data_IF_968697670854
#
_entry.id   IF_968697670854
#
_cell.length_a   1.000
_cell.length_b   1.000
_cell.length_c   1.000
_cell.angle_alpha   90.00
_cell.angle_beta   90.00
_cell.angle_gamma   90.00
#
_symmetry.space_group_name_H-M   'P 1'
#
loop_
_entity.id
_entity.type
_entity.pdbx_description
1 polymer ?
#
# COMPACT_ATOMS: atom_id res chain seq x y z
N UNK A 1 21.39 15.52 24.09
CA UNK A 1 21.10 14.05 23.52
C UNK A 1 20.98 13.85 22.60
N UNK A 2 21.65 12.64 21.57
CA UNK A 2 21.62 12.84 19.96
C UNK A 2 20.72 11.55 19.67
N UNK A 3 19.73 12.03 18.83
CA UNK A 3 19.10 11.05 17.60
C UNK A 3 20.22 10.58 17.13
N UNK A 4 20.79 8.94 17.74
CA UNK A 4 21.43 8.09 16.58
C UNK A 4 20.38 8.32 15.37
N UNK A 5 20.77 8.80 14.59
CA UNK A 5 20.29 8.28 13.48
C UNK A 5 20.83 6.82 12.57
N UNK A 6 20.53 5.79 13.30
CA UNK A 6 20.70 4.61 13.00
C UNK A 6 20.14 4.23 11.54
N UNK A 7 20.76 4.78 10.03
CA UNK A 7 20.93 4.32 8.99
C UNK A 7 20.76 2.62 9.52
N UNK A 8 19.43 2.12 8.56
CA UNK A 8 19.28 0.88 8.30
C UNK A 8 20.22 0.26 7.58
N UNK A 9 21.58 -0.13 7.92
CA UNK A 9 22.54 -0.42 6.86
C UNK A 9 22.47 -2.02 6.03
N UNK A 10 21.27 -2.72 6.44
CA UNK A 10 21.86 -3.65 6.10
C UNK A 10 19.93 -4.47 5.72
N UNK A 11 18.69 -3.29 5.45
CA UNK A 11 17.71 -3.65 5.11
C UNK A 11 18.24 -3.77 3.12
N UNK A 12 17.42 -5.07 3.24
CA UNK A 12 17.69 -5.68 1.34
C UNK A 12 17.25 -4.48 0.75
N UNK A 13 17.88 -4.46 -0.33
CA UNK A 13 17.31 -3.08 -1.43
C UNK A 13 16.55 -4.13 -1.88
N UNK A 14 15.22 -3.56 -1.57
CA UNK A 14 13.58 -3.41 -2.29
C UNK A 14 14.05 -3.80 -3.63
N UNK A 15 13.43 -5.05 -4.36
CA UNK A 15 13.63 -5.00 -5.91
C UNK A 15 12.88 -3.79 -6.67
N UNK A 16 13.58 -2.99 -7.35
CA UNK A 16 12.90 -2.11 -8.16
C UNK A 16 11.36 -2.65 -9.18
N UNK A 17 10.42 -1.61 -8.94
CA UNK A 17 9.31 -1.76 -9.30
C UNK A 17 9.46 -1.80 -10.84
N UNK A 18 9.09 -3.00 -12.34
CA UNK A 18 8.76 -2.79 -13.41
C UNK A 18 7.98 -2.07 -13.99
N UNK A 19 8.91 -0.73 -14.94
CA UNK A 19 7.61 0.08 -15.49
C UNK A 19 7.46 -0.36 -17.18
N UNK A 20 5.87 -0.58 -17.30
CA UNK A 20 5.68 -0.57 -18.24
C UNK A 20 5.34 0.44 -19.31
N UNK A 21 6.40 0.43 -20.21
CA UNK A 21 6.51 1.27 -21.83
C UNK A 21 5.55 1.13 -22.79
N UNK A 22 4.54 0.37 -22.54
CA UNK A 22 3.65 -0.29 -23.41
C UNK A 22 3.15 0.50 -24.99
N UNK A 23 4.20 -0.43 -26.07
CA UNK A 23 3.86 -0.16 -27.32
C UNK A 23 2.95 -1.56 -28.11
N UNK A 24 4.45 -2.67 -27.54
CA UNK A 24 4.35 -4.06 -28.45
C UNK A 24 3.58 -5.09 -27.63
N UNK A 25 3.48 -6.03 -28.35
CA UNK A 25 3.21 -7.32 -27.90
C UNK A 25 4.36 -8.31 -27.12
N UNK A 26 5.44 -7.81 -27.66
CA UNK A 26 6.93 -8.14 -26.88
C UNK A 26 7.50 -7.40 -26.14
N UNK A 27 7.14 -6.06 -25.62
CA UNK A 27 7.38 -5.48 -24.79
C UNK A 27 6.03 -5.51 -23.62
N UNK A 28 5.11 -6.15 -23.57
CA UNK A 28 3.80 -6.50 -22.86
C UNK A 28 4.42 -7.94 -22.40
N UNK A 29 5.10 -8.67 -23.43
CA UNK A 29 5.93 -9.86 -22.88
C UNK A 29 6.93 -9.75 -22.21
N UNK A 30 7.68 -8.79 -21.93
CA UNK A 30 9.16 -8.90 -20.94
C UNK A 30 8.93 -8.01 -19.80
N UNK A 31 7.71 -7.53 -19.76
CA UNK A 31 6.99 -6.22 -18.70
C UNK A 31 6.29 -7.83 -17.46
N UNK A 32 5.62 -8.50 -18.41
CA UNK A 32 5.10 -9.60 -17.42
C UNK A 32 6.66 -10.56 -16.68
N UNK A 33 6.77 -11.02 -17.65
CA UNK A 33 8.47 -11.60 -16.89
C UNK A 33 9.05 -10.86 -15.93
N UNK A 34 9.26 -9.57 -16.02
CA UNK A 34 9.68 -8.89 -15.25
C UNK A 34 9.17 -8.44 -14.14
N UNK A 35 7.37 -8.71 -14.17
CA UNK A 35 6.63 -8.68 -13.18
C UNK A 35 7.04 -9.14 -12.00
N UNK A 36 6.52 -10.73 -13.13
CA UNK A 36 7.03 -12.21 -12.11
C UNK A 36 8.02 -12.45 -11.24
N UNK A 37 9.10 -11.82 -11.35
CA UNK A 37 10.33 -11.74 -10.92
C UNK A 37 10.11 -11.18 -9.83
N UNK A 38 9.68 -9.95 -9.77
CA UNK A 38 9.42 -8.59 -8.97
C UNK A 38 8.66 -9.44 -8.14
N UNK A 39 6.99 -10.23 -8.29
CA UNK A 39 6.26 -10.65 -7.56
C UNK A 39 7.21 -11.32 -6.46
N UNK A 40 7.84 -12.15 -6.95
CA UNK A 40 8.61 -13.25 -6.59
C UNK A 40 9.35 -13.05 -5.42
N UNK A 41 10.18 -11.91 -5.89
CA UNK A 41 11.17 -11.42 -4.80
C UNK A 41 10.79 -10.53 -3.79
N UNK A 42 9.88 -10.10 -4.11
CA UNK A 42 8.78 -9.18 -2.92
C UNK A 42 8.15 -10.23 -2.08
N UNK A 43 7.53 -11.50 -2.38
CA UNK A 43 6.82 -12.15 -1.29
C UNK A 43 8.30 -13.05 -1.06
N UNK A 44 9.44 -13.19 -1.46
CA UNK A 44 10.61 -14.19 -0.73
C UNK A 44 10.86 -13.17 0.89
N UNK A 45 10.87 -11.86 0.42
CA UNK A 45 11.32 -10.80 1.55
C UNK A 45 10.02 -10.95 2.48
N UNK A 46 9.15 -10.78 2.43
CA UNK A 46 7.93 -10.80 3.22
C UNK A 46 8.02 -12.59 3.82
N UNK A 47 8.90 -13.19 3.14
CA UNK A 47 8.95 -14.84 3.63
C UNK A 47 9.87 -14.92 4.63
N UNK A 48 10.78 -13.90 4.28
CA UNK A 48 12.29 -14.60 5.59
C UNK A 48 12.06 -13.58 6.64
N UNK A 49 10.74 -13.05 6.72
CA UNK A 49 10.77 -11.93 8.37
C UNK A 49 10.51 -10.46 7.81
N UNK A 50 11.26 -10.45 6.70
CA UNK A 50 12.05 -8.81 6.21
C UNK A 50 10.64 -8.14 5.55
N UNK A 51 9.66 -7.83 6.30
CA UNK A 51 8.55 -6.97 5.38
C UNK A 51 9.03 -6.00 5.60
N UNK A 52 8.99 -5.46 4.19
CA UNK A 52 9.54 -3.84 3.58
C UNK A 52 8.85 -2.87 4.36
N UNK A 53 8.64 -2.25 5.65
CA UNK A 53 8.24 -0.91 6.03
C UNK A 53 6.99 -0.82 5.64
N UNK A 54 5.77 -1.80 5.70
CA UNK A 54 4.85 -1.71 5.02
C UNK A 54 4.06 -0.43 6.27
N UNK A 55 3.94 1.19 5.98
CA UNK A 55 3.21 1.73 6.25
C UNK A 55 1.94 1.61 6.77
N UNK A 56 1.47 1.61 7.66
CA UNK A 56 0.32 1.33 8.01
C UNK A 56 -0.78 2.43 7.57
N UNK A 57 -2.32 1.94 7.13
CA UNK A 57 -2.80 2.89 6.43
C UNK A 57 -3.28 4.08 7.51
N UNK A 58 -3.11 3.62 8.99
CA UNK A 58 -3.30 4.48 9.87
C UNK A 58 -2.45 5.66 9.93
N UNK A 59 -1.27 5.49 9.51
CA UNK A 59 0.00 6.31 9.32
C UNK A 59 -0.09 7.57 7.92
N UNK A 60 -0.81 6.73 7.28
CA UNK A 60 -1.28 7.37 6.15
C UNK A 60 -2.52 8.50 5.88
N UNK A 61 -2.92 8.31 7.11
CA UNK A 61 -4.41 9.28 7.32
C UNK A 61 -3.61 10.63 7.99
N UNK A 62 -4.01 11.86 7.96
CA UNK A 62 -3.79 12.89 8.45
C UNK A 62 -4.52 12.96 9.76
N UNK A 63 -3.77 13.09 11.05
CA UNK A 63 -4.36 13.13 12.65
C UNK A 63 -5.34 13.49 12.67
N UNK A 64 -6.02 14.70 11.87
CA UNK A 64 -6.99 15.16 11.99
C UNK A 64 -8.25 14.25 11.53
N UNK A 65 -8.40 14.06 10.19
CA UNK A 65 -9.03 13.03 9.56
C UNK A 65 -9.31 11.70 10.34
N UNK A 66 -7.93 11.32 10.62
CA UNK A 66 -8.01 10.12 11.42
C UNK A 66 -8.90 9.97 12.71
N UNK A 67 -9.04 11.35 13.17
CA UNK A 67 -9.82 11.54 14.49
C UNK A 67 -10.99 11.07 14.10
N UNK A 68 -11.65 12.00 13.43
CA UNK A 68 -12.90 11.84 12.41
C UNK A 68 -13.60 10.81 12.10
N UNK A 69 -12.43 9.97 11.25
CA UNK A 69 -13.11 9.09 11.26
C UNK A 69 -12.84 7.54 11.83
N UNK A 70 -12.27 7.69 13.10
CA UNK A 70 -12.71 6.77 13.76
C UNK A 70 -13.60 6.88 15.12
N UNK A 71 -14.08 8.02 15.26
CA UNK A 71 -15.27 8.72 15.91
C UNK A 71 -16.35 8.31 15.31
N UNK A 72 -16.56 8.81 13.50
CA UNK A 72 -18.18 8.97 12.83
C UNK A 72 -17.91 7.64 12.16
N UNK A 73 -16.89 6.75 11.88
CA UNK A 73 -16.91 5.86 10.54
C UNK A 73 -16.72 4.35 11.22
N UNK A 74 -15.89 5.03 12.94
CA UNK A 74 -15.77 3.40 13.40
C UNK A 74 -16.94 2.89 14.75
N UNK A 75 -17.39 4.53 15.63
CA UNK A 75 -17.58 4.64 16.62
C UNK A 75 -16.20 3.85 17.79
N UNK A 76 -15.36 4.73 17.60
CA UNK A 76 -14.05 4.38 18.20
C UNK A 76 -12.86 5.75 18.39
N UNK A 77 -12.01 5.58 19.54
CA UNK A 77 -11.07 6.35 19.37
C UNK A 77 -10.11 5.74 18.37
N UNK A 78 -9.20 6.95 17.66
CA UNK A 78 -8.60 6.43 16.82
C UNK A 78 -7.39 5.66 16.76
N UNK A 79 -6.96 5.38 18.29
CA UNK A 79 -6.06 4.19 18.70
C UNK A 79 -6.59 3.00 18.90
N UNK A 80 -7.92 2.69 19.07
CA UNK A 80 -8.61 1.72 19.29
C UNK A 80 -8.94 0.75 18.09
N UNK A 81 -9.20 1.88 17.04
CA UNK A 81 -8.89 1.18 15.62
C UNK A 81 -8.08 0.33 14.99
N UNK A 82 -8.18 -1.07 14.71
CA UNK A 82 -6.99 -1.86 14.30
C UNK A 82 -6.81 -1.51 12.95
N UNK A 83 -5.45 -2.15 12.56
CA UNK A 83 -5.31 -2.02 11.21
C UNK A 83 -5.98 -2.66 10.25
N UNK A 84 -6.76 -3.61 10.63
CA UNK A 84 -7.35 -4.13 9.95
C UNK A 84 -9.13 -3.48 8.93
N UNK A 85 -9.43 -2.52 10.02
CA UNK A 85 -10.62 -1.76 10.49
C UNK A 85 -9.88 -1.12 9.46
N UNK A 86 -9.05 -0.08 8.98
CA UNK A 86 -8.18 1.28 8.45
C UNK A 86 -8.18 0.79 7.16
N UNK A 87 -7.68 -0.30 6.89
CA UNK A 87 -7.50 -1.71 5.68
C UNK A 87 -8.84 -1.97 5.12
N UNK A 88 -10.00 -2.08 5.47
CA UNK A 88 -11.44 -2.38 5.09
C UNK A 88 -12.12 -1.12 4.27
N UNK A 89 -11.62 0.23 5.35
CA UNK A 89 -12.40 1.18 5.15
C UNK A 89 -11.59 1.61 3.72
N UNK A 90 -10.53 2.26 3.44
CA UNK A 90 -9.85 2.43 2.84
C UNK A 90 -10.15 1.53 1.49
N UNK A 91 -10.31 0.18 1.52
CA UNK A 91 -10.88 -0.45 0.42
C UNK A 91 -12.51 -0.60 -0.08
N UNK A 92 -12.87 -0.24 1.19
CA UNK A 92 -14.45 0.42 0.49
C UNK A 92 -14.59 1.49 -0.07
N UNK A 93 -13.59 3.24 0.41
CA UNK A 93 -13.41 4.03 -0.45
C UNK A 93 -13.43 3.66 -1.81
N UNK A 94 -12.42 3.37 -2.15
CA UNK A 94 -12.36 2.69 -3.45
C UNK A 94 -13.14 2.05 -4.47
N UNK A 95 -13.80 1.08 -3.47
CA UNK A 95 -15.13 0.56 -4.37
C UNK A 95 -16.44 1.51 -4.49
N UNK A 96 -16.22 2.54 -3.52
CA UNK A 96 -17.14 3.51 -3.67
C UNK A 96 -17.25 4.76 -4.70
N UNK A 97 -16.17 4.88 -4.96
CA UNK A 97 -15.56 5.92 -5.94
C UNK A 97 -15.07 4.71 -7.25
N UNK A 98 -15.08 3.94 -7.76
CA UNK A 98 -15.45 3.22 -8.72
C UNK A 98 -16.72 2.88 -8.84
N UNK A 99 -18.07 2.61 -8.28
CA UNK A 99 -19.17 2.49 -8.51
C UNK A 99 -19.61 3.88 -8.77
N UNK A 100 -18.64 5.35 -8.66
CA UNK A 100 -19.42 6.30 -8.51
C UNK A 100 -18.98 6.79 -10.73
N UNK A 101 -17.85 6.03 -10.78
CA UNK A 101 -17.64 6.36 -12.27
C UNK A 101 -17.97 5.08 -13.31
N UNK A 102 -19.04 4.49 -12.87
CA UNK A 102 -19.72 3.33 -13.63
C UNK A 102 -21.15 4.05 -13.59
N UNK A 103 -21.65 5.27 -13.33
CA UNK A 103 -22.97 5.43 -14.08
C UNK A 103 -22.73 5.92 -15.17
N UNK A 104 -23.76 5.14 -16.62
CA UNK A 104 -23.69 5.92 -17.25
C UNK A 104 -24.54 7.32 -17.48
N UNK A 105 -23.29 8.11 -18.61
CA UNK A 105 -24.26 9.50 -18.66
C UNK A 105 -25.41 8.89 -19.93
N UNK A 106 -26.36 8.94 -19.58
CA UNK A 106 -27.99 9.22 -20.05
C UNK A 106 -27.89 10.60 -20.31
#
# INVERSE_FOLDING_TARGET
MGYADGFMQNAPALPKPPRFKGSTKAERRRFMDEYNLYISQTNALTANGIRPFIMPVAACIEPESKHRIALWGFVKNADDVTEAEWISFAQGLVNLFAFRYQAPSG
#
